data_IF_160437166139
#
_entry.id   IF_160437166139
#
_cell.length_a   1.000
_cell.length_b   1.000
_cell.length_c   1.000
_cell.angle_alpha   90.00
_cell.angle_beta   90.00
_cell.angle_gamma   90.00
#
_symmetry.space_group_name_H-M   'P 1'
#
loop_
_entity.id
_entity.type
_entity.pdbx_description
1 polymer ?
#
# COMPACT_ATOMS: atom_id res chain seq x y z
N UNK A 1 8.37 -22.46 17.11
CA UNK A 1 6.78 -21.70 17.14
C UNK A 1 7.19 -21.66 15.43
N UNK A 2 6.43 -21.59 14.58
CA UNK A 2 6.61 -21.65 13.04
C UNK A 2 6.11 -19.99 13.29
N UNK A 3 6.92 -19.02 12.97
CA UNK A 3 6.82 -17.56 12.39
C UNK A 3 5.92 -17.38 11.12
N UNK A 4 4.36 -17.07 11.34
CA UNK A 4 4.05 -16.82 10.13
C UNK A 4 5.24 -15.79 9.08
N UNK A 5 5.99 -15.90 8.28
CA UNK A 5 6.67 -15.18 7.06
C UNK A 5 5.18 -14.47 6.80
N UNK A 6 5.33 -13.01 6.80
CA UNK A 6 4.28 -12.40 6.18
C UNK A 6 3.76 -12.30 4.95
N UNK A 7 2.58 -13.33 4.01
CA UNK A 7 2.48 -13.44 3.02
C UNK A 7 2.42 -11.97 1.85
N UNK A 8 3.34 -10.94 2.50
CA UNK A 8 2.89 -10.03 1.68
C UNK A 8 3.65 -9.38 0.75
N UNK A 9 3.47 -10.51 -0.06
CA UNK A 9 4.44 -10.30 -1.41
C UNK A 9 4.27 -9.11 -1.90
N UNK A 10 5.49 -8.12 -2.47
CA UNK A 10 5.01 -6.92 -2.52
C UNK A 10 4.20 -6.28 -4.04
N UNK A 11 3.09 -6.17 -3.80
CA UNK A 11 2.46 -5.83 -5.02
C UNK A 11 2.21 -4.37 -5.53
N UNK A 12 3.03 -4.58 -7.33
CA UNK A 12 2.84 -3.73 -8.17
C UNK A 12 2.08 -2.55 -7.91
N UNK A 13 1.92 -1.36 -7.85
CA UNK A 13 0.33 -0.65 -7.95
C UNK A 13 1.02 1.07 -8.12
N UNK A 14 -0.22 2.03 -8.58
CA UNK A 14 -0.03 3.04 -8.96
C UNK A 14 -0.88 3.66 -7.91
N UNK A 15 -0.20 4.64 -7.50
CA UNK A 15 -0.72 5.77 -6.35
C UNK A 15 -0.99 7.17 -6.52
N UNK A 16 -1.73 7.61 -6.75
CA UNK A 16 -2.27 8.85 -6.40
C UNK A 16 -1.82 10.16 -5.77
N UNK A 17 -0.67 10.62 -5.98
CA UNK A 17 -0.54 11.52 -5.26
C UNK A 17 0.28 12.99 -6.07
N UNK A 18 -0.21 13.83 -5.35
CA UNK A 18 -0.30 15.27 -6.20
C UNK A 18 -1.11 15.77 -7.61
N UNK A 19 -2.20 15.02 -7.40
CA UNK A 19 -3.26 14.84 -8.82
C UNK A 19 -1.99 14.10 -9.94
N UNK A 20 -1.37 13.30 -9.98
CA UNK A 20 -0.58 11.78 -10.79
C UNK A 20 -0.99 10.30 -9.95
N UNK A 21 -0.99 9.58 -11.25
CA UNK A 21 -0.64 8.28 -10.66
C UNK A 21 0.61 8.32 -10.96
N UNK A 22 1.44 7.70 -9.81
CA UNK A 22 2.79 7.09 -9.63
C UNK A 22 3.04 5.96 -9.69
N UNK A 23 3.85 4.81 -10.07
CA UNK A 23 4.30 3.79 -9.88
C UNK A 23 4.63 3.54 -8.51
N UNK A 24 4.46 2.38 -7.53
CA UNK A 24 5.01 1.90 -6.37
C UNK A 24 4.79 0.71 -5.74
N UNK A 25 5.20 0.58 -4.72
CA UNK A 25 4.97 -1.14 -4.39
C UNK A 25 3.63 -1.25 -2.69
N UNK A 26 2.75 -1.83 -2.64
CA UNK A 26 2.00 -2.61 -1.73
C UNK A 26 3.04 -2.89 -1.00
N UNK A 27 3.52 -3.04 0.20
CA UNK A 27 4.01 -3.85 1.15
C UNK A 27 3.11 -4.47 2.29
N UNK A 28 1.91 -4.11 2.32
CA UNK A 28 0.91 -4.71 3.56
C UNK A 28 -0.50 -3.96 3.01
N UNK A 29 -1.52 -4.16 3.81
CA UNK A 29 -2.85 -3.95 3.75
C UNK A 29 -3.45 -3.95 5.12
N UNK A 30 -3.98 -3.09 5.46
CA UNK A 30 -4.72 -2.93 6.64
C UNK A 30 -6.50 -2.17 6.79
N UNK A 31 -6.98 -2.36 7.65
CA UNK A 31 -7.88 -1.92 7.78
C UNK A 31 -7.96 -0.66 8.87
N UNK A 32 -7.97 0.83 8.56
CA UNK A 32 -7.99 2.36 9.44
C UNK A 32 -9.09 1.89 10.57
N UNK A 33 -8.61 3.06 11.73
CA UNK A 33 -9.79 2.63 12.36
C UNK A 33 -11.25 3.88 11.72
N UNK A 34 -11.26 4.32 10.30
CA UNK A 34 -12.22 4.83 9.78
C UNK A 34 -13.06 3.84 9.23
N UNK A 35 -12.68 2.40 8.99
CA UNK A 35 -13.37 1.46 8.00
C UNK A 35 -12.70 1.14 7.12
N UNK A 36 -11.70 2.34 6.12
CA UNK A 36 -11.20 2.39 5.28
C UNK A 36 -10.00 1.36 5.13
N UNK A 37 -10.10 0.63 3.89
CA UNK A 37 -9.01 -0.34 3.47
C UNK A 37 -7.43 0.97 2.94
N UNK A 38 -6.44 0.36 3.69
CA UNK A 38 -5.21 1.55 3.56
C UNK A 38 -3.65 0.40 2.94
N UNK A 39 -3.27 0.77 2.13
CA UNK A 39 -2.21 0.03 1.97
C UNK A 39 -0.67 0.81 2.50
N UNK A 40 0.24 -0.02 2.79
CA UNK A 40 1.67 0.41 2.96
C UNK A 40 2.19 0.69 2.08
N UNK A 41 2.17 1.47 1.26
CA UNK A 41 3.22 2.14 0.09
C UNK A 41 4.72 2.43 0.68
N UNK A 42 5.78 1.47 -0.32
CA UNK A 42 6.86 2.18 -0.41
C UNK A 42 7.62 3.08 -1.54
N UNK A 43 7.91 4.35 -1.02
CA UNK A 43 7.82 5.43 -2.04
C UNK A 43 9.00 6.13 -1.52
N UNK A 44 10.09 6.61 -2.66
CA UNK A 44 11.53 7.63 -2.68
C UNK A 44 12.22 6.77 -1.03
N UNK A 45 11.98 5.66 -0.79
CA UNK A 45 12.66 5.33 0.68
C UNK A 45 11.53 5.27 1.78
N UNK A 46 9.76 6.40 2.18
CA UNK A 46 9.72 6.65 2.96
C UNK A 46 8.54 5.59 2.76
N UNK A 47 7.66 5.25 3.79
CA UNK A 47 6.53 4.26 3.80
C UNK A 47 5.30 5.12 4.38
N UNK A 48 4.60 4.95 4.03
CA UNK A 48 3.11 6.05 4.22
C UNK A 48 1.56 5.05 3.92
N UNK A 49 1.00 5.18 4.74
CA UNK A 49 -0.48 4.74 4.32
C UNK A 49 -1.28 5.26 3.88
N UNK A 50 -1.66 4.73 2.53
CA UNK A 50 -2.42 4.90 1.55
C UNK A 50 -4.05 4.85 1.40
N UNK A 51 -5.04 5.38 1.59
CA UNK A 51 -6.56 4.37 1.75
C UNK A 51 -6.32 4.28 0.11
N UNK A 52 -7.15 2.69 0.20
CA UNK A 52 -7.25 2.35 -0.79
C UNK A 52 -8.43 3.19 -2.63
N UNK A 53 -9.40 4.33 -1.83
CA UNK A 53 -9.34 4.80 -3.09
C UNK A 53 -8.43 5.53 -3.69
N UNK A 54 -6.80 6.15 -3.45
CA UNK A 54 -5.80 6.59 -4.00
C UNK A 54 -5.01 5.47 -4.53
N UNK A 55 -5.36 4.38 -4.83
CA UNK A 55 -4.63 2.86 -5.28
C UNK A 55 -5.19 2.43 -6.35
N UNK A 56 -4.62 2.21 -7.74
CA UNK A 56 -5.28 1.48 -8.52
C UNK A 56 -3.80 0.18 -9.13
N UNK A 57 -4.72 -1.19 -9.05
CA UNK A 57 -3.71 -2.43 -9.54
C UNK A 57 -3.57 -1.94 -11.03
N UNK A 58 -2.80 -2.23 -11.56
CA UNK A 58 -2.40 -2.16 -13.65
C UNK A 58 -3.21 -3.37 -13.79
#
# INVERSE_FOLDING_TARGET
MPVATPTDRPTAVQVHIGGRWIAGQALSWRIAPTGDREALISHHGHLVWVNQHQIREP
#
